data_IF_449320237687
#
_entry.id   IF_449320237687
#
_cell.length_a   1.000
_cell.length_b   1.000
_cell.length_c   1.000
_cell.angle_alpha   90.00
_cell.angle_beta   90.00
_cell.angle_gamma   90.00
#
_symmetry.space_group_name_H-M   'P 1'
#
loop_
_entity.id
_entity.type
_entity.pdbx_description
1 polymer ?
#
# COMPACT_ATOMS: atom_id res chain seq x y z
N UNK A 1 -8.09 -4.56 -10.94
CA UNK A 1 -7.93 -5.06 -9.16
C UNK A 1 -8.41 -4.50 -7.88
N UNK A 2 -8.97 -5.26 -7.35
CA UNK A 2 -9.76 -3.61 -5.98
C UNK A 2 -8.71 -4.12 -5.03
N UNK A 3 -8.57 -2.58 -4.33
CA UNK A 3 -7.61 -2.20 -3.46
C UNK A 3 -8.11 -1.97 -1.77
N UNK A 4 -7.68 -2.37 -0.83
CA UNK A 4 -8.85 -2.64 0.42
C UNK A 4 -7.72 -1.48 1.05
N UNK A 5 -8.07 -0.73 2.30
CA UNK A 5 -7.25 -0.38 2.99
C UNK A 5 -7.20 -1.15 4.06
N UNK A 6 -5.23 -1.28 4.75
CA UNK A 6 -5.10 -2.27 5.65
C UNK A 6 -5.49 -2.51 6.69
N UNK A 7 -6.02 -1.06 7.25
CA UNK A 7 -7.03 -1.12 8.64
C UNK A 7 -8.35 -1.07 8.82
N UNK A 8 -8.86 -1.09 7.92
CA UNK A 8 -10.49 -0.79 8.41
C UNK A 8 -11.63 -1.70 7.17
N UNK A 9 -10.08 -2.65 6.02
CA UNK A 9 -10.44 -3.83 5.31
C UNK A 9 -12.24 -2.89 4.43
N UNK A 10 -11.99 -1.68 4.04
CA UNK A 10 -13.30 -1.14 3.26
C UNK A 10 -12.44 -1.42 1.61
N UNK A 11 -13.06 -1.64 0.73
CA UNK A 11 -12.69 -1.39 -0.61
C UNK A 11 -12.42 -0.04 -0.82
N UNK A 12 -11.46 0.36 -1.54
CA UNK A 12 -11.64 2.05 -1.35
C UNK A 12 -11.15 2.47 -2.66
N UNK A 13 -10.75 0.94 -3.57
CA UNK A 13 -10.32 1.46 -5.00
C UNK A 13 -10.15 0.62 -5.96
N UNK A 14 -9.71 0.99 -7.21
CA UNK A 14 -8.83 -0.22 -8.18
C UNK A 14 -7.86 0.35 -8.64
N UNK A 15 -6.76 -0.60 -9.07
CA UNK A 15 -5.63 -0.41 -9.41
C UNK A 15 -5.46 -1.65 -10.49
N UNK A 16 -4.25 -1.40 -11.73
CA UNK A 16 -3.98 -2.56 -12.33
C UNK A 16 -2.47 -2.36 -12.09
N UNK A 17 -2.45 -4.41 -11.69
CA UNK A 17 -1.04 -4.75 -11.41
C UNK A 17 0.22 -4.40 -12.07
N UNK A 18 -0.34 -4.21 -13.33
CA UNK A 18 0.99 -3.71 -14.72
C UNK A 18 1.47 -2.50 -14.43
N UNK A 19 1.11 -1.24 -13.77
CA UNK A 19 1.19 -0.17 -13.45
C UNK A 19 1.99 -0.13 -12.35
N UNK A 20 1.52 -0.81 -10.89
CA UNK A 20 2.04 -0.21 -10.31
C UNK A 20 3.22 -0.63 -10.00
N UNK A 21 4.30 0.55 -9.21
CA UNK A 21 5.40 0.70 -8.95
C UNK A 21 5.90 1.43 -7.60
N UNK A 22 7.10 0.96 -7.16
CA UNK A 22 7.49 1.94 -5.65
C UNK A 22 8.24 3.24 -6.10
N UNK A 23 7.64 3.91 -5.46
CA UNK A 23 7.20 3.80 -4.50
C UNK A 23 5.59 4.20 -5.36
N UNK A 24 4.57 3.75 -4.33
CA UNK A 24 3.13 3.67 -4.62
C UNK A 24 2.67 5.40 -4.34
N UNK A 25 1.90 5.76 -5.57
CA UNK A 25 1.60 7.32 -6.02
C UNK A 25 0.16 6.79 -5.94
N UNK A 26 -0.54 8.40 -6.08
CA UNK A 26 -2.40 7.92 -6.17
C UNK A 26 -2.86 8.02 -7.38
N UNK A 27 -2.04 8.23 -8.50
CA UNK A 27 -2.13 8.21 -9.76
C UNK A 27 -2.02 7.00 -9.90
N UNK A 28 -1.60 5.70 -9.42
CA UNK A 28 -2.11 4.57 -9.41
C UNK A 28 -3.22 3.37 -9.40
N UNK A 29 -4.12 4.83 -8.86
CA UNK A 29 -5.36 3.93 -8.26
C UNK A 29 -6.57 4.79 -8.59
N UNK A 30 -7.57 3.89 -8.86
CA UNK A 30 -8.66 4.30 -10.08
C UNK A 30 -10.16 3.99 -8.94
N UNK A 31 -11.03 4.72 -9.42
CA UNK A 31 -12.47 4.16 -8.49
C UNK A 31 -13.02 3.26 -8.38
N UNK A 32 -13.69 2.52 -7.93
CA UNK A 32 -14.70 1.39 -7.81
C UNK A 32 -15.23 1.24 -9.15
N UNK A 33 -15.63 1.48 -9.80
CA UNK A 33 -16.49 1.90 -10.88
C UNK A 33 -16.90 3.21 -11.35
N UNK A 34 -18.09 3.02 -12.23
CA UNK A 34 -18.71 4.28 -13.01
C UNK A 34 -19.34 5.16 -11.90
N UNK A 35 -19.21 6.10 -11.63
CA UNK A 35 -19.65 7.67 -10.75
C UNK A 35 -18.88 7.57 -9.49
N UNK A 36 -17.91 6.65 -9.34
CA UNK A 36 -17.01 6.87 -8.43
C UNK A 36 -15.72 7.50 -8.11
N UNK A 37 -15.33 8.50 -7.40
CA UNK A 37 -14.34 9.12 -7.20
C UNK A 37 -13.04 8.30 -6.98
N UNK A 38 -11.78 8.45 -7.57
CA UNK A 38 -10.20 7.90 -7.15
C UNK A 38 -10.41 7.77 -5.31
N UNK A 39 -9.90 7.08 -5.26
CA UNK A 39 -9.38 6.76 -3.56
C UNK A 39 -8.89 7.90 -3.20
N UNK A 40 -7.51 8.67 -3.88
CA UNK A 40 -6.90 9.00 -3.49
C UNK A 40 -6.04 10.06 -4.68
N UNK A 41 -5.76 11.56 -4.60
CA UNK A 41 -5.18 12.53 -5.26
C UNK A 41 -4.42 12.31 -6.22
N UNK A 42 -4.62 12.49 -8.06
CA UNK A 42 -3.41 11.88 -8.52
C UNK A 42 -1.95 12.03 -7.68
N UNK A 43 -1.87 13.70 -8.02
CA UNK A 43 -0.42 13.85 -7.30
C UNK A 43 -0.28 13.29 -5.68
N UNK A 44 -0.93 12.65 -5.43
CA UNK A 44 -0.74 12.36 -3.93
C UNK A 44 1.01 11.13 -3.67
N UNK A 45 2.04 11.55 -3.14
CA UNK A 45 2.53 10.76 -3.04
C UNK A 45 2.16 9.52 -1.81
N UNK A 46 3.16 8.89 -1.35
CA UNK A 46 2.71 7.64 -0.66
C UNK A 46 2.58 8.12 0.73
N UNK A 47 2.55 9.15 1.27
CA UNK A 47 2.41 9.76 2.94
C UNK A 47 0.70 9.89 2.56
N UNK A 48 0.26 10.24 1.63
CA UNK A 48 -0.95 11.16 1.17
C UNK A 48 -1.71 9.98 0.51
N UNK A 49 -1.44 8.62 0.89
CA UNK A 49 -2.85 7.81 0.60
C UNK A 49 -2.99 7.03 1.69
N UNK A 50 -3.91 7.87 1.95
CA UNK A 50 -4.69 7.96 3.05
C UNK A 50 -6.31 7.39 2.76
N UNK A 51 -7.01 6.51 3.67
CA UNK A 51 -8.47 6.13 3.22
C UNK A 51 -9.55 6.91 3.22
N UNK A 52 -10.38 7.33 2.33
CA UNK A 52 -11.45 8.24 1.97
C UNK A 52 -12.18 8.29 3.61
N UNK A 53 -12.52 6.37 4.17
CA UNK A 53 -13.08 6.10 5.10
C UNK A 53 -13.19 6.49 6.84
N UNK A 54 -11.97 5.48 6.90
CA UNK A 54 -11.08 5.97 8.18
C UNK A 54 -10.52 6.92 8.59
N UNK A 55 -10.15 7.05 7.87
CA UNK A 55 -8.63 8.71 7.72
C UNK A 55 -7.73 8.57 8.36
N UNK A 56 -6.98 7.38 7.80
CA UNK A 56 -5.71 6.25 8.23
C UNK A 56 -5.03 6.00 7.11
N UNK A 57 -4.37 6.23 7.23
CA UNK A 57 -3.17 5.24 5.83
C UNK A 57 -3.63 4.17 5.39
N UNK A 58 -3.94 4.32 3.89
CA UNK A 58 -4.42 2.97 3.38
C UNK A 58 -3.90 1.55 2.78
N UNK A 59 -2.49 2.06 2.50
CA UNK A 59 -1.62 1.40 2.27
C UNK A 59 -0.04 0.96 3.30
N UNK A 60 0.69 -0.02 3.26
CA UNK A 60 1.97 -0.08 3.70
C UNK A 60 1.87 -0.13 5.53
N UNK A 61 0.68 -0.45 6.10
CA UNK A 61 0.82 -0.71 7.62
C UNK A 61 1.22 -2.32 7.43
N UNK A 62 2.34 -2.52 8.72
CA UNK A 62 2.85 -3.56 8.50
C UNK A 62 2.61 -4.28 10.03
N UNK A 63 1.62 -5.19 10.48
CA UNK A 63 0.75 -5.80 11.04
C UNK A 63 1.76 -6.34 12.31
N UNK A 64 2.65 -6.90 11.75
CA UNK A 64 3.76 -7.37 12.88
C UNK A 64 4.76 -6.76 13.02
N UNK A 65 4.87 -5.29 12.74
CA UNK A 65 5.96 -4.57 13.36
C UNK A 65 4.90 -2.97 12.55
N UNK A 66 4.49 -1.98 13.91
CA UNK A 66 3.49 -1.16 13.70
C UNK A 66 4.20 -0.10 13.15
N UNK A 67 5.32 0.30 13.96
CA UNK A 67 6.79 1.04 13.44
C UNK A 67 7.33 1.38 12.05
N UNK A 68 6.71 0.15 11.06
CA UNK A 68 7.37 -0.08 9.81
C UNK A 68 6.32 0.10 8.96
N UNK A 69 7.12 0.64 7.81
CA UNK A 69 6.07 0.75 6.69
C UNK A 69 6.32 -0.48 5.49
N UNK A 70 5.55 -1.19 4.85
CA UNK A 70 5.97 -1.70 3.46
C UNK A 70 5.53 -1.07 1.94
N UNK A 71 6.14 -0.18 1.61
CA UNK A 71 5.58 0.43 0.95
C UNK A 71 5.44 -0.13 -0.80
N UNK A 72 5.73 -1.56 -0.52
CA UNK A 72 5.75 -2.42 -1.64
C UNK A 72 4.57 -3.22 -1.58
N UNK A 73 3.82 -3.12 -0.78
CA UNK A 73 2.27 -3.67 -0.87
C UNK A 73 1.12 -3.32 -0.86
N UNK A 74 0.13 -3.83 -1.42
CA UNK A 74 -1.29 -3.32 -1.08
C UNK A 74 -2.05 -4.97 -0.68
N UNK A 75 -3.22 -4.18 0.14
CA UNK A 75 -3.83 -5.30 0.24
C UNK A 75 -5.38 -5.44 -1.14
N UNK A 76 -5.72 -6.67 -0.88
CA UNK A 76 -6.66 -6.73 -1.93
C UNK A 76 -7.70 -7.66 -1.10
N UNK A 77 -8.91 -8.19 -1.81
CA UNK A 77 -9.80 -9.29 -1.19
C UNK A 77 -9.52 -10.43 -0.95
N UNK A 78 -8.18 -11.14 -1.64
CA UNK A 78 -7.97 -12.32 -2.06
C UNK A 78 -6.41 -12.26 -1.10
N UNK A 79 -6.14 -10.81 -0.17
CA UNK A 79 -4.83 -11.32 0.58
C UNK A 79 -3.77 -9.91 0.47
N UNK A 80 -2.77 -10.08 0.83
CA UNK A 80 -1.59 -9.20 0.26
C UNK A 80 -0.81 -9.33 -0.98
N UNK A 81 -1.04 -8.06 -1.67
CA UNK A 81 -0.38 -8.04 -3.59
C UNK A 81 1.25 -7.21 -2.99
N UNK A 82 1.84 -7.90 -3.85
CA UNK A 82 3.29 -7.49 -3.86
C UNK A 82 4.03 -6.63 -4.78
N UNK A 83 4.19 -5.53 -4.78
CA UNK A 83 4.76 -4.87 -6.13
C UNK A 83 6.05 -5.57 -6.76
N UNK A 84 6.64 -6.11 -7.66
CA UNK A 84 7.32 -6.70 -7.99
C UNK A 84 8.51 -5.22 -8.37
N UNK A 85 10.18 -5.67 -7.86
CA UNK A 85 10.72 -4.45 -8.16
C UNK A 85 10.74 -3.68 -6.67
N UNK A 86 9.91 -3.79 -6.21
CA UNK A 86 10.45 -3.31 -4.69
C UNK A 86 11.72 -3.72 -3.54
N UNK A 87 13.12 -3.28 -4.09
CA UNK A 87 14.35 -3.39 -3.85
C UNK A 87 13.85 -3.96 -2.38
N UNK A 88 14.70 -5.47 -2.13
CA UNK A 88 14.89 -5.51 -0.27
C UNK A 88 15.63 -4.48 -0.06
N UNK A 89 15.09 -3.91 1.10
CA UNK A 89 15.77 -2.81 2.04
C UNK A 89 16.37 -4.17 3.38
N UNK A 90 17.50 -4.35 2.28
CA UNK A 90 18.43 -5.06 3.33
C UNK A 90 18.76 -4.43 4.63
N UNK A 91 18.32 -3.94 5.71
CA UNK A 91 18.90 -3.84 6.80
C UNK A 91 19.70 -4.56 7.47
N UNK A 92 20.94 -4.31 7.13
CA UNK A 92 22.23 -5.09 7.85
C UNK A 92 21.95 -5.88 8.89
N UNK A 93 22.26 -7.08 8.66
CA UNK A 93 22.39 -8.42 9.96
C UNK A 93 23.87 -7.76 10.67
N UNK A 94 23.04 -7.88 11.99
CA UNK A 94 23.89 -7.66 13.53
C UNK A 94 23.44 -9.17 13.52
N UNK A 95 24.03 -9.85 13.98
CA UNK A 95 25.65 -9.93 14.02
C UNK A 95 25.63 -10.68 15.39
N UNK A 96 25.58 -12.21 15.73
CA UNK A 96 25.72 -13.00 16.78
C UNK A 96 27.16 -12.49 17.32
N UNK A 97 26.81 -12.25 18.47
CA UNK A 97 28.68 -12.37 19.46
C UNK A 97 28.26 -13.05 20.74
N UNK A 98 28.74 -14.26 20.52
CA UNK A 98 28.89 -15.33 21.80
C UNK A 98 29.71 -13.80 22.48
N UNK A 99 29.36 -14.21 23.90
CA UNK A 99 30.53 -13.53 24.94
C UNK A 99 29.76 -14.69 26.69
#
# INVERSE_FOLDING_TARGET
MIVRCELCFTDIGTCDPATLRTPLTGAMFGPLGAGYFPPFPEDAGWEGLVCPICGKRAVGHDPDRSETFRLDRILTPEGYFVVEGAVEGKRAARGDVHG
#
